data_IF_195737650930
#
_entry.id   IF_195737650930
#
_cell.length_a   1.000
_cell.length_b   1.000
_cell.length_c   1.000
_cell.angle_alpha   90.00
_cell.angle_beta   90.00
_cell.angle_gamma   90.00
#
_symmetry.space_group_name_H-M   'P 1'
#
loop_
_entity.id
_entity.type
_entity.pdbx_description
1 polymer ?
#
# COMPACT_ATOMS: atom_id res chain seq x y z
N UNK A 1 -11.85 34.34 10.50
CA UNK A 1 -12.58 33.34 9.91
C UNK A 1 -11.04 32.65 9.08
N UNK A 2 -10.61 31.58 9.77
CA UNK A 2 -10.07 30.65 9.25
C UNK A 2 -10.44 30.34 7.92
N UNK A 3 -9.43 30.30 6.84
CA UNK A 3 -10.17 29.71 5.36
C UNK A 3 -9.78 28.45 5.33
N UNK A 4 -10.51 26.93 5.25
CA UNK A 4 -10.26 26.02 4.89
C UNK A 4 -9.57 25.90 3.99
N UNK A 5 -8.25 25.05 4.52
CA UNK A 5 -7.56 24.80 2.85
C UNK A 5 -8.60 24.10 1.92
N UNK A 6 -8.78 24.09 0.80
CA UNK A 6 -9.61 22.83 0.44
C UNK A 6 -9.03 21.16 0.53
N UNK A 7 -9.44 20.42 0.93
CA UNK A 7 -9.49 19.41 0.96
C UNK A 7 -9.14 18.83 -0.56
N UNK A 8 -7.96 18.10 -1.08
CA UNK A 8 -7.31 17.19 -2.08
C UNK A 8 -8.75 16.09 -2.96
N UNK A 9 -9.26 15.79 -1.65
CA UNK A 9 -9.87 14.13 -1.63
C UNK A 9 -11.14 15.27 -1.15
N UNK A 10 -12.12 14.77 -2.86
CA UNK A 10 -13.30 15.41 -2.60
C UNK A 10 -14.35 14.24 -2.73
N UNK A 11 -16.02 14.38 -2.40
CA UNK A 11 -16.37 13.35 -2.68
C UNK A 11 -16.39 12.44 -3.30
N UNK A 12 -16.57 12.46 -4.54
CA UNK A 12 -16.02 11.50 -6.44
C UNK A 12 -14.90 10.57 -6.04
N UNK A 13 -14.12 11.41 -5.77
CA UNK A 13 -12.83 10.52 -5.24
C UNK A 13 -12.87 9.56 -4.45
N UNK A 14 -13.30 10.01 -3.37
CA UNK A 14 -13.63 8.57 -2.29
C UNK A 14 -14.87 7.85 -3.26
N UNK A 15 -15.98 8.10 -3.20
CA UNK A 15 -16.75 6.92 -4.11
C UNK A 15 -16.39 6.01 -5.16
N UNK A 16 -15.00 6.56 -6.11
CA UNK A 16 -14.54 5.68 -6.65
C UNK A 16 -13.65 4.94 -6.73
N UNK A 17 -12.74 5.71 -5.74
CA UNK A 17 -11.14 4.68 -4.79
C UNK A 17 -11.86 3.92 -3.83
N UNK A 18 -13.07 3.89 -2.98
CA UNK A 18 -13.63 2.88 -2.36
C UNK A 18 -14.64 2.14 -3.15
N UNK A 19 -15.18 2.19 -4.57
CA UNK A 19 -15.79 1.06 -4.98
C UNK A 19 -14.81 0.23 -5.76
N UNK A 20 -13.81 0.44 -6.34
CA UNK A 20 -11.92 -0.55 -6.87
C UNK A 20 -11.87 -0.85 -5.62
N UNK A 21 -11.58 -0.58 -4.33
CA UNK A 21 -11.06 -1.06 -2.97
C UNK A 21 -11.59 -1.99 -2.54
N UNK A 22 -13.24 -1.83 -2.36
CA UNK A 22 -13.94 -2.88 -2.29
C UNK A 22 -14.07 -3.55 -2.98
N UNK A 23 -14.21 -3.91 -4.37
CA UNK A 23 -14.50 -4.98 -5.32
C UNK A 23 -12.58 -5.94 -4.97
N UNK A 24 -11.59 -5.22 -5.13
CA UNK A 24 -10.41 -5.59 -4.82
C UNK A 24 -10.53 -6.24 -3.37
N UNK A 25 -10.76 -6.01 -2.20
CA UNK A 25 -11.06 -6.55 -1.02
C UNK A 25 -11.61 -7.69 -0.97
N UNK A 26 -12.90 -7.71 -1.35
CA UNK A 26 -14.00 -8.95 -1.54
C UNK A 26 -13.11 -10.19 -2.60
N UNK A 27 -12.56 -9.79 -3.37
CA UNK A 27 -11.86 -10.92 -3.67
C UNK A 27 -10.57 -11.59 -3.03
N UNK A 28 -9.85 -10.56 -2.25
CA UNK A 28 -8.60 -10.89 -1.82
C UNK A 28 -8.75 -11.54 -0.12
N UNK A 29 -10.24 -11.03 0.63
CA UNK A 29 -10.22 -11.45 2.09
C UNK A 29 -10.62 -12.54 2.15
N UNK A 30 -11.48 -13.32 1.19
CA UNK A 30 -11.77 -14.81 1.30
C UNK A 30 -10.73 -15.73 1.49
N UNK A 31 -9.71 -15.09 0.67
CA UNK A 31 -7.73 -15.92 0.62
C UNK A 31 -7.12 -15.77 1.25
N UNK A 32 -7.26 -14.51 2.31
CA UNK A 32 -6.71 -14.20 3.26
C UNK A 32 -7.58 -14.90 4.49
N UNK A 33 -9.03 -15.05 4.88
CA UNK A 33 -9.77 -15.89 5.69
C UNK A 33 -8.97 -17.10 5.70
N UNK A 34 -9.03 -17.77 4.53
CA UNK A 34 -9.02 -19.34 3.89
C UNK A 34 -7.24 -19.66 4.67
N UNK A 35 -6.48 -18.78 4.30
CA UNK A 35 -5.38 -18.84 4.29
C UNK A 35 -4.85 -18.91 6.08
N UNK A 36 -5.37 -17.33 6.49
CA UNK A 36 -4.73 -17.13 7.68
C UNK A 36 -6.08 -17.71 9.78
N UNK A 37 -7.10 -17.67 8.72
CA UNK A 37 -8.11 -17.95 9.76
C UNK A 37 -8.32 -16.91 10.46
N UNK A 38 -7.75 -15.82 10.33
CA UNK A 38 -7.60 -14.50 10.94
C UNK A 38 -9.24 -14.55 11.65
N UNK A 39 -9.40 -13.87 12.91
CA UNK A 39 -10.52 -13.45 13.76
C UNK A 39 -10.44 -11.93 13.85
N UNK A 40 -9.04 -11.28 13.99
CA UNK A 40 -9.64 -10.06 14.02
C UNK A 40 -8.60 -8.88 13.34
N UNK A 41 -8.89 -7.99 12.84
CA UNK A 41 -8.03 -7.31 11.68
C UNK A 41 -7.81 -5.93 12.25
N UNK A 42 -6.92 -4.88 11.78
CA UNK A 42 -6.71 -3.80 11.89
C UNK A 42 -6.42 -3.21 10.70
N UNK A 43 -6.96 -2.06 10.05
CA UNK A 43 -6.83 -1.67 8.63
C UNK A 43 -6.21 -0.23 9.12
N UNK A 44 -5.00 0.30 9.00
CA UNK A 44 -4.05 1.52 8.89
C UNK A 44 -4.19 2.49 7.34
N UNK A 45 -4.33 3.30 7.62
CA UNK A 45 -5.00 3.97 6.48
C UNK A 45 -6.18 3.75 5.70
N UNK A 46 -7.62 3.01 6.86
CA UNK A 46 -8.65 2.22 6.03
C UNK A 46 -9.42 2.84 5.30
N UNK A 47 -9.63 4.40 4.78
CA UNK A 47 -10.30 5.53 4.23
C UNK A 47 -11.69 5.16 4.74
N UNK A 48 -12.62 5.07 3.89
CA UNK A 48 -13.85 4.62 4.52
C UNK A 48 -13.64 3.30 5.20
N UNK A 49 -13.63 2.25 4.77
CA UNK A 49 -13.26 1.53 5.42
C UNK A 49 -14.23 -0.28 4.70
N UNK A 50 -13.62 0.24 3.39
CA UNK A 50 -13.19 -1.10 2.31
C UNK A 50 -12.97 -2.24 2.62
N UNK A 51 -12.08 -2.15 2.76
CA UNK A 51 -11.02 -3.58 3.12
C UNK A 51 -11.85 -4.64 4.47
N UNK A 52 -11.97 -3.53 5.07
CA UNK A 52 -12.87 -4.19 7.11
C UNK A 52 -14.19 -4.87 6.42
N UNK A 53 -14.70 -3.76 5.50
CA UNK A 53 -16.45 -4.84 5.24
C UNK A 53 -16.03 -6.00 4.24
N UNK A 54 -15.44 -6.36 3.60
CA UNK A 54 -15.03 -7.19 2.96
C UNK A 54 -14.69 -8.18 3.98
N UNK A 55 -13.63 -7.89 5.01
CA UNK A 55 -13.65 -8.80 6.02
C UNK A 55 -14.52 -9.10 6.71
N UNK A 56 -15.55 -8.53 7.59
CA UNK A 56 -16.95 -8.50 7.90
C UNK A 56 -17.73 -9.11 7.02
N UNK A 57 -17.59 -9.45 5.58
CA UNK A 57 -18.63 -9.81 4.83
C UNK A 57 -17.90 -11.70 5.28
N UNK A 58 -16.71 -11.73 5.03
CA UNK A 58 -15.95 -13.07 5.63
C UNK A 58 -16.23 -13.84 6.66
N UNK A 59 -17.09 -12.90 7.45
CA UNK A 59 -16.99 -13.40 8.93
C UNK A 59 -16.21 -12.73 10.19
N UNK A 60 -15.21 -11.92 10.18
CA UNK A 60 -14.63 -11.52 10.73
C UNK A 60 -15.53 -10.25 11.39
N UNK A 61 -15.28 -10.12 12.80
CA UNK A 61 -16.18 -9.42 13.64
C UNK A 61 -15.85 -8.26 14.62
N UNK A 62 -14.47 -8.74 14.72
CA UNK A 62 -13.49 -7.70 15.44
C UNK A 62 -12.51 -7.37 14.96
N UNK A 63 -12.88 -5.74 14.06
CA UNK A 63 -12.11 -4.97 13.30
C UNK A 63 -11.79 -3.98 13.76
N UNK A 64 -11.22 -3.10 13.50
CA UNK A 64 -10.57 -1.95 13.49
C UNK A 64 -10.13 -0.72 12.41
N UNK A 65 -10.34 0.05 12.36
CA UNK A 65 -10.09 1.17 11.05
C UNK A 65 -9.34 2.63 11.50
N UNK A 66 -8.07 2.80 11.12
CA UNK A 66 -7.51 4.03 11.69
C UNK A 66 -7.00 5.16 10.47
N UNK A 67 -8.09 6.05 10.35
CA UNK A 67 -7.77 6.85 9.70
C UNK A 67 -7.67 8.48 10.00
N UNK A 68 -6.76 9.74 8.96
CA UNK A 68 -7.45 10.95 9.65
C UNK A 68 -8.67 11.09 10.07
N UNK A 69 -8.60 12.73 10.32
CA UNK A 69 -10.04 13.33 10.93
C UNK A 69 -10.67 13.85 9.33
N UNK A 70 -10.12 13.81 7.99
CA UNK A 70 -10.92 14.18 6.85
C UNK A 70 -11.45 13.26 6.68
N UNK A 71 -11.61 11.88 6.88
CA UNK A 71 -12.60 11.22 6.78
C UNK A 71 -14.13 11.23 7.18
N UNK A 72 -14.94 11.62 6.40
CA UNK A 72 -16.15 11.77 6.54
C UNK A 72 -17.37 10.45 6.92
N UNK A 73 -17.32 10.56 8.70
CA UNK A 73 -17.89 9.26 9.02
C UNK A 73 -19.21 8.99 8.91
N UNK A 74 -19.95 9.61 8.43
CA UNK A 74 -21.11 9.17 7.69
C UNK A 74 -21.42 8.74 6.66
N UNK A 75 -20.18 8.29 5.69
CA UNK A 75 -20.03 7.66 4.59
C UNK A 75 -19.00 6.12 4.93
N UNK A 76 -18.58 6.18 6.08
CA UNK A 76 -18.08 4.84 6.56
C UNK A 76 -18.64 3.55 6.08
N UNK A 77 -17.84 2.55 5.59
CA UNK A 77 -18.74 1.05 5.44
C UNK A 77 -18.60 0.52 6.53
N UNK A 78 -17.60 0.51 7.79
CA UNK A 78 -18.24 0.10 8.82
C UNK A 78 -18.54 0.58 9.64
N UNK A 79 -19.20 0.21 11.07
CA UNK A 79 -19.54 0.71 12.28
C UNK A 79 -18.57 2.34 12.63
N UNK A 80 -19.24 2.63 12.90
CA UNK A 80 -18.04 4.39 13.55
C UNK A 80 -17.33 4.05 14.62
N UNK A 81 -17.97 3.06 15.21
CA UNK A 81 -17.56 2.65 16.74
C UNK A 81 -16.26 2.11 16.39
N UNK A 82 -15.95 1.43 15.44
CA UNK A 82 -14.86 0.89 14.54
C UNK A 82 -13.72 1.26 13.87
N UNK A 83 -13.99 3.06 13.68
CA UNK A 83 -13.54 3.78 13.53
C UNK A 83 -11.92 4.76 14.19
N UNK A 84 -11.29 4.79 14.14
CA UNK A 84 -10.46 6.21 15.04
C UNK A 84 -9.84 7.12 14.25
N UNK A 85 -9.94 8.40 14.28
CA UNK A 85 -9.44 9.32 13.98
C UNK A 85 -8.37 9.45 14.60
N UNK A 86 -7.03 9.64 13.54
CA UNK A 86 -6.00 9.48 13.98
C UNK A 86 -5.02 10.50 12.68
N UNK A 87 -3.87 11.17 13.30
CA UNK A 87 -3.09 11.94 12.16
C UNK A 87 -1.89 10.85 11.38
N UNK A 88 -1.93 10.02 11.02
CA UNK A 88 -0.68 8.68 10.32
C UNK A 88 0.38 9.64 10.77
N UNK A 89 0.88 10.82 10.52
CA UNK A 89 2.42 11.66 10.34
C UNK A 89 2.60 11.52 11.61
N UNK A 90 2.00 11.70 12.72
CA UNK A 90 2.61 11.49 14.31
C UNK A 90 2.49 9.81 14.54
N UNK A 91 2.58 10.24 15.59
CA UNK A 91 2.80 8.56 16.88
C UNK A 91 1.76 8.51 16.91
N UNK A 92 1.34 7.37 17.01
CA UNK A 92 -0.07 6.87 17.45
C UNK A 92 0.35 5.68 17.87
N UNK A 93 -1.17 5.11 18.68
CA UNK A 93 -1.22 3.44 18.94
C UNK A 93 -2.17 2.88 18.18
N UNK A 94 -1.97 1.38 18.50
CA UNK A 94 -3.33 0.33 17.90
C UNK A 94 -3.55 0.32 18.82
N UNK A 95 -4.99 0.05 19.19
CA UNK A 95 -5.68 -0.21 20.63
C UNK A 95 -5.55 -2.16 20.58
N UNK A 96 -5.00 -3.05 21.47
CA UNK A 96 -5.00 -3.95 21.83
C UNK A 96 -4.19 -4.86 20.47
N UNK A 97 -4.32 -5.92 20.33
CA UNK A 97 -3.64 -6.75 19.38
C UNK A 97 -5.01 -7.65 18.49
N UNK A 98 -4.25 -7.63 17.19
CA UNK A 98 -5.16 -8.44 16.66
C UNK A 98 -4.15 -9.68 16.04
N UNK A 99 -5.41 -10.66 15.20
CA UNK A 99 -4.38 -11.82 14.82
C UNK A 99 -3.64 -10.87 13.50
N UNK A 100 -4.65 -10.08 12.12
CA UNK A 100 -3.84 -9.52 11.24
C UNK A 100 -3.88 -7.82 11.31
N UNK A 101 -2.44 -7.66 11.18
CA UNK A 101 -2.93 -5.73 10.71
C UNK A 101 -2.62 -5.82 9.56
N UNK A 102 -3.19 -4.55 8.93
CA UNK A 102 -3.05 -4.07 7.11
C UNK A 102 -2.39 -2.71 7.59
N UNK A 103 -1.76 -2.39 6.53
CA UNK A 103 -1.61 -0.78 5.63
C UNK A 103 -1.45 -1.04 4.07
N UNK A 104 -2.50 -0.31 3.32
CA UNK A 104 -2.15 -0.91 1.94
C UNK A 104 -2.50 0.58 0.90
N UNK A 105 -1.23 0.82 0.03
CA UNK A 105 -0.91 1.94 -0.65
C UNK A 105 -1.51 3.25 0.77
N UNK A 106 -0.48 3.25 1.68
CA UNK A 106 -0.24 4.33 2.78
C UNK A 106 0.86 4.93 2.70
N UNK A 107 1.37 4.05 2.84
CA UNK A 107 3.23 4.79 3.61
C UNK A 107 3.94 5.31 2.72
N UNK A 108 3.02 5.42 1.32
CA UNK A 108 3.81 6.09 0.14
C UNK A 108 3.21 7.61 0.56
N UNK A 109 2.61 8.35 1.30
CA UNK A 109 2.06 9.27 1.44
C UNK A 109 2.62 10.03 2.60
N UNK A 110 3.85 9.10 3.05
CA UNK A 110 4.19 9.50 4.78
C UNK A 110 5.76 9.60 4.69
N UNK A 111 6.11 10.67 5.71
CA UNK A 111 7.75 10.86 5.77
C UNK A 111 8.77 9.39 5.87
N UNK A 112 9.64 9.29 5.21
CA UNK A 112 10.28 7.88 5.77
C UNK A 112 10.56 7.33 7.02
N UNK A 113 10.25 8.37 8.06
CA UNK A 113 10.22 8.69 9.75
C UNK A 113 9.21 8.68 9.78
N UNK A 114 7.74 8.69 9.32
CA UNK A 114 6.70 8.34 9.78
C UNK A 114 6.37 6.55 9.22
N UNK A 115 6.70 6.36 7.92
CA UNK A 115 6.40 5.38 7.21
C UNK A 115 7.22 4.19 8.28
N UNK A 116 8.68 4.50 8.56
CA UNK A 116 9.36 3.68 9.41
C UNK A 116 8.46 3.39 10.92
N UNK A 117 8.11 4.44 11.51
CA UNK A 117 7.28 4.33 12.26
C UNK A 117 5.56 3.38 12.68
N UNK A 118 4.69 3.56 10.95
CA UNK A 118 4.10 2.67 10.95
C UNK A 118 4.49 1.57 10.93
N UNK A 119 5.46 0.78 10.34
CA UNK A 119 6.03 -0.71 10.38
C UNK A 119 6.40 -0.55 11.72
N UNK A 120 6.90 -0.11 12.87
CA UNK A 120 6.87 -0.32 14.44
C UNK A 120 4.93 -0.45 14.70
N UNK A 121 4.41 0.19 14.65
CA UNK A 121 3.03 0.11 14.87
C UNK A 121 2.18 -0.84 14.61
N UNK A 122 2.45 -1.33 13.24
CA UNK A 122 1.72 -2.86 12.34
C UNK A 122 2.78 -3.89 13.00
N UNK A 123 4.08 -4.07 13.55
CA UNK A 123 4.33 -5.17 14.11
C UNK A 123 4.23 -5.57 15.41
N UNK A 124 4.02 -4.11 16.05
CA UNK A 124 3.04 -4.44 17.66
C UNK A 124 1.84 -4.60 17.78
N UNK A 125 0.99 -4.66 16.81
CA UNK A 125 -0.17 -4.76 16.35
C UNK A 125 -0.50 -6.31 16.25
N UNK A 126 0.08 -7.28 15.51
CA UNK A 126 -0.26 -8.44 15.17
C UNK A 126 0.68 -9.55 14.96
N UNK A 127 0.69 -10.88 14.71
CA UNK A 127 2.08 -11.47 14.58
C UNK A 127 1.79 -11.63 12.92
N UNK A 128 1.06 -11.38 11.92
CA UNK A 128 0.53 -10.98 10.86
C UNK A 128 0.74 -9.84 10.28
N UNK A 129 1.43 -9.39 9.39
CA UNK A 129 0.76 -7.98 9.08
C UNK A 129 0.77 -7.84 7.03
N UNK A 130 -0.38 -7.81 6.52
CA UNK A 130 -0.25 -7.64 5.34
C UNK A 130 -0.01 -5.78 4.74
N UNK A 131 0.60 -5.76 3.77
CA UNK A 131 1.33 -4.52 3.54
C UNK A 131 1.31 -4.38 2.26
N UNK A 132 1.31 -3.35 1.35
CA UNK A 132 1.40 -2.17 0.19
C UNK A 132 1.83 -1.22 0.42
N UNK A 133 2.72 -0.80 -0.43
CA UNK A 133 3.18 0.43 -0.88
C UNK A 133 2.95 0.79 -1.89
N UNK A 134 3.30 1.56 -2.96
CA UNK A 134 4.00 2.59 -3.97
C UNK A 134 5.00 2.77 -4.42
N UNK A 135 5.62 1.90 -5.26
CA UNK A 135 6.67 1.43 -6.02
C UNK A 135 7.27 2.86 -6.54
N UNK A 136 8.67 2.98 -6.49
CA UNK A 136 9.14 4.30 -7.34
C UNK A 136 8.41 4.52 -8.85
N UNK A 137 7.69 5.54 -9.40
CA UNK A 137 7.49 5.88 -10.92
C UNK A 137 5.86 5.20 -10.50
N UNK A 138 5.68 4.62 -9.82
CA UNK A 138 4.01 3.96 -9.44
C UNK A 138 3.08 5.36 -9.90
N UNK A 139 3.38 6.60 -9.49
CA UNK A 139 2.48 7.61 -9.18
C UNK A 139 1.11 7.65 -8.57
N UNK A 140 0.26 8.81 -8.43
CA UNK A 140 -1.10 9.24 -7.52
C UNK A 140 -0.93 10.42 -6.63
N UNK A 141 -1.78 10.67 -6.13
CA UNK A 141 -1.87 12.14 -5.79
C UNK A 141 -0.88 11.72 -4.40
N UNK A 142 -0.24 13.02 -4.13
CA UNK A 142 0.56 13.25 -2.93
C UNK A 142 1.58 11.60 -2.65
N UNK A 143 2.33 11.20 -3.33
CA UNK A 143 3.36 10.43 -2.82
C UNK A 143 4.72 11.11 -2.89
N UNK A 144 5.22 11.02 -1.92
CA UNK A 144 6.48 11.70 -1.28
C UNK A 144 7.30 10.24 -1.17
N UNK A 145 6.87 9.06 -0.73
CA UNK A 145 7.60 8.20 0.17
C UNK A 145 7.46 7.00 -0.70
N UNK A 146 7.46 6.80 -2.25
CA UNK A 146 7.09 5.92 -2.89
C UNK A 146 8.59 4.75 -3.03
N UNK A 147 9.01 3.36 -2.23
CA UNK A 147 9.65 3.07 -1.66
C UNK A 147 9.76 1.60 -2.44
N UNK A 148 11.14 1.00 -2.79
CA UNK A 148 11.20 -0.48 -3.39
C UNK A 148 10.51 -1.84 -2.17
N UNK A 149 10.48 -2.27 -2.62
CA UNK A 149 9.78 -3.91 -1.78
C UNK A 149 11.52 -4.10 -0.58
N UNK A 150 12.30 -3.79 -1.22
CA UNK A 150 13.45 -4.43 -0.37
C UNK A 150 13.63 -2.98 0.95
N UNK A 151 13.52 -1.72 0.40
CA UNK A 151 13.25 -0.78 1.72
C UNK A 151 12.06 -1.31 2.85
N UNK A 152 10.82 -1.82 2.67
CA UNK A 152 10.02 -2.00 3.54
C UNK A 152 10.67 -3.12 4.17
N UNK A 153 10.75 -4.41 3.36
CA UNK A 153 11.55 -5.77 3.75
C UNK A 153 12.85 -5.62 5.23
N UNK A 154 13.32 -4.40 4.82
CA UNK A 154 14.43 -3.72 6.11
C UNK A 154 13.70 -3.34 6.96
N UNK A 155 12.48 -2.41 7.29
CA UNK A 155 12.19 -2.14 8.07
C UNK A 155 11.03 -3.05 8.78
N UNK A 156 10.45 -4.52 8.47
CA UNK A 156 9.93 -5.19 8.78
C UNK A 156 11.13 -5.85 9.85
N UNK A 157 12.45 -6.32 8.63
CA UNK A 157 12.96 -7.53 9.45
C UNK A 157 14.00 -6.82 10.49
N UNK A 158 14.12 -5.23 10.69
CA UNK A 158 14.60 -4.66 11.92
C UNK A 158 13.74 -5.00 13.07
N UNK A 159 12.53 -4.93 12.90
CA UNK A 159 11.27 -5.43 13.95
C UNK A 159 10.82 -7.20 14.37
N UNK A 160 12.71 -7.62 13.38
CA UNK A 160 12.12 -9.16 13.53
C UNK A 160 11.09 -9.76 12.72
N UNK A 161 10.49 -9.24 11.83
CA UNK A 161 9.19 -9.97 10.91
C UNK A 161 10.19 -10.16 9.69
N UNK A 162 9.65 -10.99 8.84
CA UNK A 162 10.14 -12.16 8.02
C UNK A 162 9.00 -11.90 6.71
N UNK A 163 9.37 -11.87 5.14
CA UNK A 163 8.68 -11.56 3.87
C UNK A 163 8.53 -13.29 3.70
N UNK A 164 7.00 -13.14 3.36
CA UNK A 164 6.25 -14.11 2.46
C UNK A 164 5.13 -13.85 1.55
N UNK A 165 4.86 -14.56 0.84
CA UNK A 165 4.41 -14.66 -0.94
C UNK A 165 3.26 -15.09 -1.47
N UNK A 166 2.66 -15.75 -0.10
CA UNK A 166 1.29 -16.53 -0.18
C UNK A 166 0.20 -16.52 -0.96
N UNK A 167 -0.10 -14.61 -1.05
CA UNK A 167 -1.58 -14.01 -1.31
C UNK A 167 -1.12 -13.94 -3.02
N UNK A 168 -0.64 -13.15 -3.55
CA UNK A 168 -0.09 -12.84 -5.06
C UNK A 168 -0.37 -13.48 -6.29
N UNK A 169 0.26 -14.81 -5.83
CA UNK A 169 -0.05 -16.08 -6.72
C UNK A 169 -1.31 -16.88 -7.08
N UNK A 170 -2.25 -16.16 -6.14
CA UNK A 170 -3.48 -16.84 -6.38
C UNK A 170 -4.57 -15.37 -7.00
N UNK A 171 -3.76 -14.25 -6.82
CA UNK A 171 -4.80 -13.28 -6.88
C UNK A 171 -4.25 -12.30 -8.50
N UNK A 172 -2.79 -12.68 -8.76
CA UNK A 172 -2.11 -12.10 -10.38
C UNK A 172 -3.26 -11.78 -11.68
N UNK A 173 -3.66 -13.31 -11.50
CA UNK A 173 -4.93 -13.15 -13.12
C UNK A 173 -6.16 -12.62 -12.77
N UNK A 174 -6.29 -12.34 -11.36
CA UNK A 174 -7.61 -11.55 -11.04
C UNK A 174 -7.75 -9.91 -11.66
N UNK A 175 -8.67 -10.13 -12.68
CA UNK A 175 -8.41 -8.80 -13.12
C UNK A 175 -9.33 -7.53 -12.52
N UNK A 176 -10.56 -8.36 -11.18
CA UNK A 176 -11.12 -7.71 -10.60
C UNK A 176 -10.50 -6.68 -9.53
N UNK A 177 -8.97 -7.11 -9.19
CA UNK A 177 -8.50 -6.90 -7.95
C UNK A 177 -7.79 -5.93 -8.71
N UNK A 178 -7.44 -4.74 -8.31
CA UNK A 178 -6.62 -3.50 -9.01
C UNK A 178 -4.89 -3.69 -9.45
N UNK A 179 -4.29 -3.88 -10.22
CA UNK A 179 -3.27 -3.89 -10.33
C UNK A 179 -2.00 -3.77 -9.49
N UNK A 180 -2.21 -2.48 -9.02
CA UNK A 180 -0.99 -2.32 -7.72
C UNK A 180 -1.75 -2.91 -6.46
N UNK A 181 -2.59 -3.57 -6.22
CA UNK A 181 -2.89 -5.00 -4.70
C UNK A 181 -2.33 -5.85 -5.53
N UNK A 182 -2.63 -6.43 -6.94
CA UNK A 182 -1.47 -7.38 -7.57
C UNK A 182 -0.06 -7.53 -7.23
N UNK A 183 0.34 -6.29 -7.44
CA UNK A 183 2.09 -5.91 -7.83
C UNK A 183 2.15 -5.86 -6.28
N UNK A 184 1.81 -5.03 -5.16
CA UNK A 184 2.50 -4.50 -4.28
C UNK A 184 2.20 -5.20 -2.65
N UNK A 185 0.99 -5.61 -2.73
CA UNK A 185 0.33 -6.89 -1.88
C UNK A 185 1.41 -8.02 -1.29
N UNK A 186 2.00 -8.05 -0.28
CA UNK A 186 2.85 -8.65 0.64
C UNK A 186 2.57 -9.37 1.72
N UNK A 187 2.79 -10.17 2.80
CA UNK A 187 2.75 -10.86 4.18
C UNK A 187 4.01 -10.35 4.32
N UNK A 188 4.13 -9.89 5.57
CA UNK A 188 5.23 -10.20 7.05
C UNK A 188 4.75 -10.74 7.99
N UNK A 189 5.61 -12.12 8.60
CA UNK A 189 5.04 -12.55 9.88
C UNK A 189 6.50 -12.57 10.87
N UNK A 190 5.62 -12.51 12.14
CA UNK A 190 6.78 -12.35 13.13
C UNK A 190 7.42 -13.92 13.44
N UNK A 191 7.65 -14.55 14.57
CA UNK A 191 8.16 -15.65 14.45
C UNK A 191 7.09 -16.39 15.02
N UNK A 192 6.10 -16.38 15.88
CA UNK A 192 4.84 -16.53 16.00
C UNK A 192 4.28 -16.83 15.30
N UNK A 193 3.86 -15.63 14.01
CA UNK A 193 3.02 -16.34 13.14
C UNK A 193 3.68 -16.89 11.93
N UNK A 194 5.24 -17.07 11.96
CA UNK A 194 5.54 -18.11 11.40
C UNK A 194 5.07 -19.46 11.49
N UNK A 195 5.05 -19.99 12.86
CA UNK A 195 5.22 -21.02 14.06
C UNK A 195 3.59 -21.42 13.98
N UNK A 196 2.85 -20.51 13.77
CA UNK A 196 0.85 -20.59 13.52
C UNK A 196 0.31 -20.78 12.41
N UNK A 197 1.65 -20.43 11.31
CA UNK A 197 1.01 -20.35 10.11
C UNK A 197 1.63 -21.23 9.05
N UNK A 198 1.96 -22.82 8.77
CA UNK A 198 3.45 -23.41 8.43
C UNK A 198 2.86 -23.16 6.57
N UNK A 199 1.22 -22.99 6.28
CA UNK A 199 0.98 -22.47 5.26
C UNK A 199 1.43 -21.25 4.30
N UNK A 200 2.05 -20.50 5.16
CA UNK A 200 2.81 -19.48 4.50
C UNK A 200 4.01 -19.76 3.77
N UNK A 201 4.58 -21.17 3.47
CA UNK A 201 5.70 -21.54 2.74
C UNK A 201 6.76 -21.09 2.60
N UNK A 202 8.21 -21.18 1.95
CA UNK A 202 9.27 -20.49 2.36
C UNK A 202 9.20 -18.80 2.53
N UNK A 203 10.09 -18.28 3.40
CA UNK A 203 10.73 -17.15 3.20
C UNK A 203 11.08 -16.55 2.02
N UNK A 204 10.63 -15.27 1.29
CA UNK A 204 11.07 -14.84 0.62
C UNK A 204 12.43 -14.98 0.77
N UNK A 205 13.47 -14.83 0.23
CA UNK A 205 15.04 -14.84 0.25
C UNK A 205 14.83 -13.30 0.05
N UNK A 206 15.83 -12.77 0.41
CA UNK A 206 16.23 -11.18 0.10
C UNK A 206 17.05 -11.40 -1.01
N UNK A 207 17.20 -10.40 -2.18
CA UNK A 207 17.30 -10.40 -3.37
C UNK A 207 16.52 -11.47 -4.48
N UNK A 208 15.36 -12.03 -3.73
CA UNK A 208 15.15 -13.01 -4.60
C UNK A 208 13.60 -12.48 -4.62
N UNK A 209 13.12 -11.36 -4.33
CA UNK A 209 11.93 -10.55 -4.19
C UNK A 209 11.18 -10.41 -5.59
N UNK A 210 10.06 -11.15 -6.04
CA UNK A 210 9.58 -10.59 -7.63
C UNK A 210 9.08 -9.31 -7.58
N UNK A 211 9.46 -8.21 -7.56
CA UNK A 211 8.79 -7.10 -8.11
C UNK A 211 7.98 -7.27 -9.92
N UNK A 212 7.03 -7.45 -9.35
CA UNK A 212 5.50 -7.31 -10.71
C UNK A 212 5.76 -5.91 -11.01
N UNK A 213 6.23 -5.66 -12.03
CA UNK A 213 6.23 -4.62 -12.66
C UNK A 213 5.29 -4.08 -14.03
N UNK A 214 3.98 -3.70 -13.52
CA UNK A 214 2.89 -3.42 -14.50
C UNK A 214 2.99 -2.76 -15.86
N UNK A 215 2.76 -3.13 -16.72
CA UNK A 215 3.21 -2.50 -17.91
C UNK A 215 3.08 -1.07 -18.24
N UNK A 216 2.08 -0.27 -17.82
CA UNK A 216 2.13 1.25 -17.46
C UNK A 216 3.19 1.86 -17.09
N UNK A 217 3.91 1.06 -15.79
CA UNK A 217 5.36 1.51 -15.68
C UNK A 217 6.63 1.75 -16.32
N UNK A 218 6.33 0.68 -16.94
CA UNK A 218 7.32 0.55 -17.97
C UNK A 218 7.42 1.48 -19.04
N UNK A 219 6.42 1.46 -19.63
CA UNK A 219 5.64 2.79 -20.93
C UNK A 219 5.73 4.17 -20.82
N UNK A 220 6.12 4.14 -19.38
CA UNK A 220 5.68 5.55 -18.71
C UNK A 220 7.20 6.25 -19.78
N UNK A 221 7.27 7.59 -20.63
CA UNK A 221 8.47 7.68 -21.23
C UNK A 221 9.32 8.32 -19.62
N UNK A 222 10.16 7.79 -20.31
CA UNK A 222 11.50 7.70 -18.94
C UNK A 222 12.03 9.14 -19.15
N UNK A 223 11.72 10.38 -18.30
CA UNK A 223 12.53 11.40 -18.07
C UNK A 223 14.05 10.75 -17.44
N UNK A 224 15.54 10.83 -18.53
CA UNK A 224 16.38 10.97 -17.83
C UNK A 224 16.90 11.35 -16.78
N UNK A 225 16.35 12.14 -16.72
CA UNK A 225 16.66 12.70 -15.03
C UNK A 225 16.09 12.52 -13.69
N UNK A 226 15.08 11.91 -14.16
CA UNK A 226 14.16 11.11 -13.39
C UNK A 226 14.86 9.34 -13.00
N UNK A 227 15.37 9.04 -13.98
CA UNK A 227 15.94 7.77 -14.35
C UNK A 227 17.22 7.75 -13.48
N UNK A 228 18.35 8.69 -13.82
CA UNK A 228 19.42 8.59 -12.87
C UNK A 228 19.32 8.94 -11.72
N UNK A 229 18.24 9.77 -11.09
CA UNK A 229 17.79 9.94 -9.96
C UNK A 229 17.96 8.41 -8.98
N UNK A 230 17.15 7.68 -9.51
CA UNK A 230 16.57 5.99 -8.99
C UNK A 230 17.66 4.89 -9.26
N UNK A 231 18.98 5.09 -9.93
CA UNK A 231 19.99 4.50 -9.35
C UNK A 231 21.28 4.22 -8.22
N UNK A 232 21.31 3.14 -7.61
CA UNK A 232 22.63 3.38 -6.55
C UNK A 232 23.58 3.94 -7.26
N UNK A 233 24.04 4.69 -5.86
CA UNK A 233 25.24 5.44 -6.10
C UNK A 233 25.43 6.80 -6.91
N UNK A 234 24.44 7.01 -7.69
CA UNK A 234 24.65 8.77 -8.48
C UNK A 234 24.75 9.56 -7.70
N UNK A 235 25.95 10.66 -7.17
CA UNK A 235 25.95 11.57 -6.35
C UNK A 235 24.82 12.97 -6.88
N UNK A 236 24.65 13.44 -6.02
CA UNK A 236 23.27 14.56 -6.09
C UNK A 236 23.59 15.57 -7.38
N UNK A 237 25.12 15.79 -7.28
CA UNK A 237 25.94 16.87 -8.55
C UNK A 237 25.29 16.32 -9.88
N UNK A 238 25.25 15.49 -10.27
CA UNK A 238 24.80 14.97 -11.71
C UNK A 238 23.69 15.70 -12.38
N UNK A 239 22.63 15.91 -11.48
CA UNK A 239 21.52 16.40 -11.86
C UNK A 239 21.05 17.90 -11.97
N UNK A 240 22.47 18.55 -12.17
CA UNK A 240 22.04 19.71 -13.00
C UNK A 240 23.30 20.16 -14.43
N UNK A 241 23.60 18.84 -15.11
CA UNK A 241 24.00 18.92 -16.84
C UNK A 241 22.87 19.22 -17.62
N UNK A 242 23.12 20.79 -18.08
CA UNK A 242 21.64 21.13 -19.24
C UNK A 242 22.51 20.46 -20.45
N UNK A 243 20.88 19.79 -20.92
CA UNK A 243 20.85 18.99 -22.58
C UNK A 243 21.27 19.64 -23.32
N UNK A 244 22.23 19.56 -24.00
CA UNK A 244 22.98 19.52 -25.16
C UNK A 244 21.64 18.74 -26.22
N UNK A 245 20.77 19.27 -27.05
CA UNK A 245 20.02 18.91 -27.81
C UNK A 245 18.21 18.83 -27.72
N UNK A 246 17.67 19.46 -27.83
CA UNK A 246 16.47 19.33 -28.12
C UNK A 246 15.66 18.71 -29.42
N UNK A 247 15.54 17.30 -29.87
CA UNK A 247 15.26 17.17 -31.67
C UNK A 247 13.51 18.02 -31.13
N UNK A 248 13.61 18.78 -32.90
CA UNK A 248 12.53 19.37 -32.75
C UNK A 248 11.29 18.52 -33.17
N UNK A 249 10.44 18.33 -32.99
CA UNK A 249 9.04 17.31 -32.99
C UNK A 249 8.71 17.66 -34.41
N UNK A 250 8.61 15.97 -35.66
CA UNK A 250 8.45 16.51 -36.96
C UNK A 250 6.91 15.92 -36.49
N UNK A 251 5.74 16.81 -37.09
CA UNK A 251 4.42 16.45 -37.42
C UNK A 251 4.51 15.18 -38.52
N UNK A 252 3.79 14.15 -37.81
CA UNK A 252 3.09 13.07 -38.73
C UNK A 252 1.72 13.60 -38.84
N UNK A 253 1.25 13.75 -40.57
CA UNK A 253 -0.63 14.19 -40.60
C UNK A 253 -1.10 12.80 -40.40
N UNK A 254 -2.31 12.95 -39.66
CA UNK A 254 -3.19 11.80 -40.00
C UNK A 254 -3.38 11.43 -40.71
N UNK A 255 -3.60 9.81 -41.51
CA UNK A 255 -4.14 9.68 -42.89
C UNK A 255 -5.71 9.53 -42.89
N UNK A 256 -5.84 10.34 -43.72
CA UNK A 256 -7.47 10.85 -44.08
C UNK A 256 -8.06 9.15 -44.88
N UNK A 257 -8.78 8.47 -44.22
CA UNK A 257 -10.20 8.09 -43.97
C UNK A 257 -10.36 6.56 -43.57
#
# INVERSE_FOLDING_TARGET
MFRKKPSVYDDAFFAQQVEHSLRSARAVAPVVHRLFGARSVVDIGCGLGAWLRAFSEVGIEHICGIDGDYVNRQNLLIPSAKFIAQDLSRPFEIPGRYDLAMSLEVAEHLSGKAGARLVHTLTQAAPLVMFSAAVPGQGGSHHINEQRPAYWRSLFADEGFRLFDPIRPLIRDNRSVRWWYRQNLVLFASPEGVSAHPQLGPEVAAGEEMEWVHISLVNKPRDLRATLRNLPGVPWAWSHVKPWFRPKPHHIPEPTN
#
